data_IF_358862554090
#
_entry.id   IF_358862554090
#
_cell.length_a   1.000
_cell.length_b   1.000
_cell.length_c   1.000
_cell.angle_alpha   90.00
_cell.angle_beta   90.00
_cell.angle_gamma   90.00
#
_symmetry.space_group_name_H-M   'P 1'
#
loop_
_entity.id
_entity.type
_entity.pdbx_description
1 polymer ?
#
# COMPACT_ATOMS: atom_id res chain seq x y z
N UNK A 1 4.64 -5.99 5.70
CA UNK A 1 5.34 -7.20 4.16
C UNK A 1 4.18 -8.10 4.27
N UNK A 2 2.65 -7.23 3.77
CA UNK A 2 1.84 -7.84 3.01
C UNK A 2 1.18 -7.88 2.11
N UNK A 3 2.05 -6.72 1.47
CA UNK A 3 1.80 -6.38 -0.31
C UNK A 3 1.78 -7.45 -1.09
N UNK A 4 1.22 -7.76 -1.89
CA UNK A 4 0.57 -8.81 -3.31
C UNK A 4 1.20 -8.39 -4.47
N UNK A 5 1.31 -6.79 -4.59
CA UNK A 5 1.53 -6.43 -5.71
C UNK A 5 2.78 -6.95 -6.60
N UNK A 6 2.68 -6.76 -7.92
CA UNK A 6 3.90 -7.09 -8.89
C UNK A 6 5.15 -6.63 -7.90
N UNK A 7 5.09 -5.13 -7.91
CA UNK A 7 6.46 -4.67 -7.34
C UNK A 7 7.25 -5.46 -5.99
N UNK A 8 6.08 -5.46 -4.97
CA UNK A 8 6.39 -6.47 -3.73
C UNK A 8 6.71 -7.57 -4.07
N UNK A 9 6.67 -8.43 -4.83
CA UNK A 9 6.65 -9.71 -5.30
C UNK A 9 8.12 -9.92 -5.93
N UNK A 10 8.30 -9.40 -6.31
CA UNK A 10 9.61 -9.43 -7.80
C UNK A 10 10.62 -8.51 -6.91
N UNK A 11 10.51 -7.26 -6.82
CA UNK A 11 11.68 -6.55 -6.25
C UNK A 11 11.62 -6.05 -5.10
N UNK A 12 13.19 -5.76 -4.42
CA UNK A 12 13.47 -5.26 -2.98
C UNK A 12 13.12 -3.84 -3.11
N UNK A 13 13.00 -2.95 -1.96
CA UNK A 13 12.51 -2.05 -2.04
C UNK A 13 13.73 -1.36 -1.50
N UNK A 14 14.78 -1.95 -1.93
CA UNK A 14 16.68 -1.17 -1.97
C UNK A 14 16.49 -1.00 -3.20
N UNK A 15 16.16 -1.86 -3.80
CA UNK A 15 16.42 -1.87 -5.13
C UNK A 15 15.33 -1.02 -6.04
N UNK A 16 13.77 -0.41 -5.40
CA UNK A 16 13.66 0.46 -6.02
C UNK A 16 13.77 2.26 -5.04
N UNK A 17 14.20 1.87 -4.43
CA UNK A 17 14.77 3.14 -3.73
C UNK A 17 15.81 3.73 -4.64
N UNK A 18 16.54 2.68 -5.22
CA UNK A 18 17.88 2.89 -6.12
C UNK A 18 17.26 3.57 -7.09
N UNK A 19 16.18 2.56 -8.21
CA UNK A 19 15.82 3.27 -9.41
C UNK A 19 15.26 4.68 -9.31
N UNK A 20 14.66 5.15 -7.88
CA UNK A 20 14.04 6.37 -7.59
C UNK A 20 15.04 7.05 -7.55
N UNK A 21 16.34 7.15 -7.25
CA UNK A 21 17.37 7.73 -6.63
C UNK A 21 18.26 8.28 -7.95
N UNK A 22 18.48 6.88 -9.13
CA UNK A 22 18.98 7.06 -10.47
C UNK A 22 17.99 8.09 -11.12
N UNK A 23 16.98 8.56 -11.09
CA UNK A 23 16.43 8.84 -11.75
C UNK A 23 15.67 7.82 -12.85
N UNK A 24 15.73 6.49 -12.90
CA UNK A 24 14.88 5.54 -13.97
C UNK A 24 13.51 5.56 -13.16
N UNK A 25 12.46 5.68 -15.13
CA UNK A 25 11.45 5.58 -15.24
C UNK A 25 10.50 4.57 -14.30
N UNK A 26 11.50 3.64 -14.36
CA UNK A 26 11.25 2.10 -13.89
C UNK A 26 10.84 2.25 -12.36
N UNK A 27 11.28 3.21 -11.70
CA UNK A 27 11.27 3.25 -10.28
C UNK A 27 10.16 4.10 -10.41
N UNK A 28 9.61 5.06 -11.01
CA UNK A 28 7.99 5.55 -10.66
C UNK A 28 6.79 4.20 -10.98
N UNK A 29 7.37 3.56 -11.89
CA UNK A 29 6.09 2.27 -12.86
C UNK A 29 6.28 1.64 -11.61
N UNK A 30 6.98 1.10 -10.66
CA UNK A 30 7.26 0.58 -9.69
C UNK A 30 6.20 0.73 -8.38
N UNK A 31 6.79 1.68 -7.74
CA UNK A 31 5.79 2.81 -6.92
C UNK A 31 4.11 3.30 -7.46
N UNK A 32 3.73 3.65 -8.87
CA UNK A 32 2.60 3.64 -9.19
C UNK A 32 1.76 2.31 -8.79
N UNK A 33 2.31 0.94 -9.67
CA UNK A 33 1.52 -0.12 -9.40
C UNK A 33 1.33 -0.60 -7.80
N UNK A 34 2.50 -0.36 -7.34
CA UNK A 34 2.26 -0.54 -5.63
C UNK A 34 1.29 0.70 -4.87
N UNK A 35 1.17 1.84 -5.67
CA UNK A 35 0.26 2.29 -4.65
C UNK A 35 -1.12 2.30 -5.02
N UNK A 36 -1.32 2.06 -6.34
CA UNK A 36 -2.66 1.82 -6.69
C UNK A 36 -2.86 0.31 -6.37
N UNK A 37 -2.07 -1.04 -6.12
CA UNK A 37 -2.54 -1.79 -5.88
C UNK A 37 -3.45 -1.92 -3.93
N UNK A 38 -2.15 -0.66 -3.27
CA UNK A 38 -2.67 -0.59 -1.79
C UNK A 38 -3.93 0.40 -1.67
N UNK A 39 -4.19 1.42 -2.26
CA UNK A 39 -5.09 2.42 -2.57
C UNK A 39 -6.51 1.00 -2.89
N UNK A 40 -6.15 0.68 -3.48
CA UNK A 40 -7.65 -0.65 -4.36
C UNK A 40 -7.64 -1.56 -2.58
N UNK A 41 -6.84 -2.54 -2.36
CA UNK A 41 -6.83 -3.15 -0.87
C UNK A 41 -8.18 -2.08 0.37
N UNK A 42 -7.10 -0.56 0.89
CA UNK A 42 -7.59 -0.05 1.54
C UNK A 42 -9.31 0.36 1.18
N UNK A 43 -9.20 0.56 -0.06
CA UNK A 43 -11.05 1.32 -0.35
C UNK A 43 -11.69 -0.34 -0.39
N UNK A 44 -11.47 -1.22 -0.72
CA UNK A 44 -12.12 -2.39 -0.30
C UNK A 44 -12.49 -2.69 1.23
N UNK A 45 -11.45 -2.89 1.69
CA UNK A 45 -11.60 -2.86 3.08
C UNK A 45 -12.60 -1.21 3.93
N UNK A 46 -12.75 -1.14 3.46
CA UNK A 46 -13.52 0.68 3.93
C UNK A 46 -15.09 -0.44 3.32
N UNK A 47 -15.01 -0.46 2.10
CA UNK A 47 -16.58 -0.97 1.73
C UNK A 47 -17.22 -1.99 1.84
N UNK A 48 -16.37 -2.98 2.22
CA UNK A 48 -16.75 -4.38 3.79
C UNK A 48 -16.84 -4.13 4.96
N UNK A 49 -16.12 -3.23 5.46
CA UNK A 49 -16.69 -2.33 7.16
C UNK A 49 -17.75 -1.83 7.13
N UNK A 50 -18.31 -0.76 5.87
CA UNK A 50 -19.42 0.01 6.05
C UNK A 50 -20.35 -1.10 5.07
N UNK A 51 -20.40 -2.19 4.78
CA UNK A 51 -21.10 -3.28 4.41
C UNK A 51 -21.68 -4.14 5.71
N UNK A 52 -20.51 -4.44 6.52
CA UNK A 52 -21.30 -4.63 8.25
C UNK A 52 -21.23 -4.00 9.34
N UNK A 53 -21.45 -3.22 9.19
CA UNK A 53 -21.42 -1.67 10.09
C UNK A 53 -20.44 -1.88 10.92
N UNK A 54 -19.29 -1.85 10.80
CA UNK A 54 -18.11 -1.36 11.86
C UNK A 54 -17.43 -0.49 11.40
N UNK A 55 -17.44 0.21 10.19
CA UNK A 55 -16.44 1.07 10.13
C UNK A 55 -16.07 2.42 11.09
N UNK A 56 -16.29 2.49 11.75
CA UNK A 56 -15.98 2.71 13.28
C UNK A 56 -14.31 2.33 13.87
N UNK A 57 -14.63 0.87 13.48
CA UNK A 57 -13.34 -0.24 14.14
C UNK A 57 -12.46 -0.09 13.22
N UNK A 58 -12.97 0.04 11.62
CA UNK A 58 -11.83 -0.30 11.12
C UNK A 58 -10.94 0.83 10.76
N UNK A 59 -11.69 2.06 10.76
CA UNK A 59 -11.32 3.43 11.07
C UNK A 59 -10.04 3.37 12.25
N UNK A 60 -10.57 3.17 13.64
CA UNK A 60 -9.73 3.35 14.39
C UNK A 60 -8.23 2.29 14.46
N UNK A 61 -8.59 1.22 13.60
CA UNK A 61 -7.25 0.24 13.25
C UNK A 61 -6.37 0.43 12.60
N UNK A 62 -7.14 1.53 11.33
CA UNK A 62 -6.41 2.49 10.55
C UNK A 62 -5.16 3.03 11.00
N UNK A 63 -5.99 4.10 12.08
CA UNK A 63 -5.05 5.17 12.36
C UNK A 63 -4.00 5.04 13.39
N UNK A 64 -4.37 3.24 14.11
CA UNK A 64 -3.38 3.10 14.80
C UNK A 64 -2.41 2.51 14.35
N UNK A 65 -2.48 1.69 13.54
CA UNK A 65 -1.47 1.32 12.44
C UNK A 65 -0.56 2.83 11.75
N UNK A 66 -1.06 3.71 11.55
CA UNK A 66 -0.14 4.86 10.81
C UNK A 66 0.81 5.41 11.70
N UNK A 67 0.31 5.62 12.98
CA UNK A 67 0.73 5.78 14.42
C UNK A 67 2.07 5.13 14.84
N UNK A 68 1.86 3.89 14.27
CA UNK A 68 3.15 2.75 14.31
C UNK A 68 4.31 3.44 13.32
N UNK A 69 4.19 4.53 12.40
CA UNK A 69 5.21 4.78 11.25
C UNK A 69 4.85 3.44 9.95
N UNK A 70 3.97 2.74 9.75
CA UNK A 70 3.53 1.64 8.67
C UNK A 70 2.64 1.99 7.98
#
# INVERSE_FOLDING_TARGET
>A
EECTCHSCTHFSRAYVHHLIRANEILGARLATIHNLHYYHRLMAGMRAAIEAKCFADFTAKFHATQALGW
#
